data_IF_047966939387
#
_entry.id   IF_047966939387
#
_cell.length_a   1.000
_cell.length_b   1.000
_cell.length_c   1.000
_cell.angle_alpha   90.00
_cell.angle_beta   90.00
_cell.angle_gamma   90.00
#
_symmetry.space_group_name_H-M   'P 1'
#
loop_
_entity.id
_entity.type
_entity.pdbx_description
1 polymer ?
#
# COMPACT_ATOMS: atom_id res chain seq x y z
N UNK A 1 8.32 -0.71 8.30
CA UNK A 1 8.84 -0.15 9.73
C UNK A 1 8.44 1.40 9.69
N UNK A 2 9.22 2.01 8.93
CA UNK A 2 9.18 3.63 8.40
C UNK A 2 7.62 3.74 8.02
N UNK A 3 6.99 3.03 7.45
CA UNK A 3 5.16 3.62 6.88
C UNK A 3 4.13 3.53 8.10
N UNK A 4 4.58 3.03 9.49
CA UNK A 4 3.71 2.66 10.31
C UNK A 4 4.42 3.73 11.82
N UNK A 5 5.21 4.23 11.58
CA UNK A 5 5.66 5.36 12.53
C UNK A 5 5.85 7.02 12.17
N UNK A 6 5.88 7.48 10.81
CA UNK A 6 5.40 8.19 10.26
C UNK A 6 3.72 8.76 10.94
N UNK A 7 2.52 8.14 10.54
CA UNK A 7 1.23 8.78 10.86
C UNK A 7 1.49 8.83 12.66
N UNK A 8 2.15 8.03 13.51
CA UNK A 8 2.12 8.42 14.84
C UNK A 8 3.11 9.61 15.13
N UNK A 9 3.90 10.36 14.50
CA UNK A 9 4.40 11.48 14.49
C UNK A 9 4.06 12.13 13.64
N UNK A 10 3.02 12.43 12.76
CA UNK A 10 2.11 13.26 12.48
C UNK A 10 1.00 13.70 13.32
N UNK A 11 0.28 13.07 13.70
CA UNK A 11 -0.97 12.60 14.80
C UNK A 11 -0.33 12.97 16.61
N UNK A 12 1.03 12.89 17.35
CA UNK A 12 1.25 13.48 18.57
C UNK A 12 2.09 14.68 18.85
N UNK A 13 1.89 15.12 17.64
CA UNK A 13 2.98 16.93 17.81
C UNK A 13 2.59 17.84 17.41
N UNK A 14 2.57 19.31 17.82
CA UNK A 14 2.07 19.94 17.07
C UNK A 14 3.19 20.32 16.15
N UNK A 15 2.93 20.54 14.76
CA UNK A 15 3.80 20.76 13.98
C UNK A 15 3.45 22.43 13.53
N UNK A 16 4.52 23.25 12.78
CA UNK A 16 3.99 24.21 12.13
C UNK A 16 3.77 23.84 10.58
N UNK A 17 2.60 24.40 10.55
CA UNK A 17 1.65 24.31 8.97
C UNK A 17 2.57 24.01 7.68
N UNK A 18 3.98 24.05 7.84
CA UNK A 18 4.71 23.88 6.24
C UNK A 18 5.39 22.24 6.94
N UNK A 19 5.38 21.80 8.10
CA UNK A 19 6.04 20.88 8.61
C UNK A 19 4.80 19.80 8.17
N UNK A 20 3.92 20.72 8.97
CA UNK A 20 2.60 19.46 9.08
C UNK A 20 2.00 19.47 7.36
N UNK A 21 2.29 20.15 6.43
CA UNK A 21 2.31 20.10 5.06
C UNK A 21 3.45 19.22 4.25
N UNK A 22 3.98 19.22 4.78
CA UNK A 22 5.69 18.38 3.96
C UNK A 22 5.65 17.04 4.45
N UNK A 23 5.27 16.46 6.07
CA UNK A 23 4.40 15.26 5.99
C UNK A 23 3.76 14.39 5.94
N UNK A 24 2.68 15.33 5.55
CA UNK A 24 1.26 14.73 4.82
C UNK A 24 1.63 14.79 3.06
N UNK A 25 2.86 14.99 2.20
CA UNK A 25 2.85 14.52 1.25
C UNK A 25 3.70 13.54 1.27
N UNK A 26 4.98 13.50 2.15
CA UNK A 26 6.08 12.33 1.98
C UNK A 26 5.12 11.04 2.78
N UNK A 27 3.88 11.24 3.51
CA UNK A 27 3.23 10.27 3.75
C UNK A 27 2.24 9.69 2.79
N UNK A 28 1.54 10.35 2.26
CA UNK A 28 1.15 9.60 0.63
C UNK A 28 2.19 9.31 -0.44
N UNK A 29 3.04 10.04 -0.80
CA UNK A 29 4.14 9.33 -1.38
C UNK A 29 4.84 7.85 -0.96
N UNK A 30 4.96 7.63 0.24
CA UNK A 30 4.98 6.36 1.35
C UNK A 30 4.40 5.49 0.54
N UNK A 31 3.18 5.78 0.41
CA UNK A 31 2.31 4.27 -0.29
C UNK A 31 2.55 4.11 -1.63
N UNK A 32 2.39 4.56 -2.64
CA UNK A 32 3.56 4.65 -4.30
C UNK A 32 4.52 3.91 -4.03
N UNK A 33 5.28 4.43 -2.89
CA UNK A 33 6.77 3.60 -2.78
C UNK A 33 6.59 2.16 -1.96
N UNK A 34 5.96 2.26 -1.17
CA UNK A 34 5.26 0.98 -0.11
C UNK A 34 4.93 0.04 -1.50
N UNK A 35 3.75 0.06 -2.58
CA UNK A 35 3.77 -0.80 -2.83
C UNK A 35 4.65 -1.33 -4.16
N UNK A 36 5.38 -0.40 -5.07
CA UNK A 36 6.29 -0.72 -6.17
C UNK A 36 7.10 -1.28 -5.66
N UNK A 37 7.17 -1.13 -3.96
CA UNK A 37 8.66 -1.76 -3.24
C UNK A 37 8.54 -3.27 -2.91
N UNK A 38 7.41 -3.32 -2.77
CA UNK A 38 6.66 -4.92 -2.64
C UNK A 38 6.70 -5.84 -3.82
N UNK A 39 6.32 -5.19 -4.95
CA UNK A 39 6.97 -5.53 -5.89
C UNK A 39 7.69 -6.00 -6.26
N UNK A 40 8.97 -5.32 -6.01
CA UNK A 40 10.28 -5.90 -6.26
C UNK A 40 10.81 -6.83 -5.90
N UNK A 41 10.81 -7.26 -4.78
CA UNK A 41 11.17 -8.81 -4.37
C UNK A 41 10.80 -9.83 -4.90
N UNK A 42 8.89 -9.51 -4.91
CA UNK A 42 7.88 -10.59 -5.60
C UNK A 42 8.58 -10.82 -6.84
N UNK A 43 8.44 -10.07 -7.70
CA UNK A 43 8.74 -10.05 -9.00
C UNK A 43 9.84 -10.77 -9.71
N UNK A 44 11.23 -10.10 -8.73
CA UNK A 44 12.22 -11.37 -9.18
C UNK A 44 12.38 -12.71 -8.26
N UNK A 45 11.71 -12.80 -7.65
CA UNK A 45 11.91 -14.01 -6.93
C UNK A 45 10.78 -15.25 -7.78
N UNK A 46 9.65 -14.65 -8.76
CA UNK A 46 8.55 -15.36 -8.29
C UNK A 46 8.55 -15.44 -10.29
N UNK A 47 9.33 -14.22 -10.98
CA UNK A 47 9.00 -14.27 -12.79
C UNK A 47 10.34 -14.48 -12.89
N UNK A 48 10.75 -15.39 -14.53
CA UNK A 48 11.78 -15.58 -14.95
C UNK A 48 12.56 -14.25 -15.73
N UNK A 49 11.64 -12.98 -16.36
CA UNK A 49 11.81 -11.85 -16.20
C UNK A 49 11.02 -10.99 -15.78
N UNK A 50 11.26 -10.05 -14.74
CA UNK A 50 10.53 -9.41 -14.20
C UNK A 50 10.31 -7.62 -14.30
N UNK A 51 11.58 -7.66 -15.88
CA UNK A 51 11.52 -6.27 -16.30
C UNK A 51 10.13 -5.36 -16.72
N UNK A 52 9.49 -6.61 -17.42
CA UNK A 52 8.09 -5.14 -17.39
C UNK A 52 7.44 -5.14 -16.90
N UNK A 53 6.95 -6.46 -15.34
CA UNK A 53 6.31 -5.78 -14.81
C UNK A 53 7.03 -4.57 -13.37
N UNK A 54 8.19 -4.54 -13.66
CA UNK A 54 9.04 -3.57 -12.56
C UNK A 54 8.76 -2.26 -13.47
N UNK A 55 8.85 -2.06 -14.61
CA UNK A 55 9.23 -0.90 -15.91
C UNK A 55 7.07 -0.30 -15.32
N UNK A 56 6.34 -1.02 -15.48
CA UNK A 56 4.92 -0.41 -15.19
C UNK A 56 4.63 0.11 -13.53
N UNK A 57 5.26 -0.97 -12.82
CA UNK A 57 4.75 -0.43 -10.87
C UNK A 57 6.13 0.55 -10.48
N UNK A 58 6.63 0.63 -11.17
CA UNK A 58 7.73 1.79 -10.72
C UNK A 58 7.49 3.01 -11.59
N UNK A 59 6.91 3.16 -13.02
CA UNK A 59 6.16 4.32 -13.83
C UNK A 59 4.88 4.02 -13.22
N UNK A 60 4.20 3.95 -12.68
CA UNK A 60 2.72 4.09 -12.23
C UNK A 60 3.30 4.80 -10.80
N UNK A 61 4.02 3.97 -10.07
CA UNK A 61 4.52 4.49 -8.64
C UNK A 61 5.18 6.13 -8.79
N UNK A 62 6.07 6.31 -9.47
CA UNK A 62 6.31 7.69 -10.19
C UNK A 62 5.34 9.10 -10.67
N UNK A 63 4.63 8.07 -11.54
CA UNK A 63 3.22 9.13 -11.78
C UNK A 63 2.35 9.43 -10.68
N UNK A 64 1.95 8.43 -9.72
CA UNK A 64 1.18 8.66 -8.37
C UNK A 64 1.92 9.92 -7.33
N UNK A 65 3.19 9.77 -7.15
CA UNK A 65 4.10 10.71 -6.40
C UNK A 65 4.21 11.96 -7.15
N UNK A 66 4.19 12.41 -8.42
CA UNK A 66 4.03 13.06 -9.27
C UNK A 66 2.68 13.78 -9.03
N UNK A 67 1.90 13.21 -9.39
CA UNK A 67 0.27 13.90 -8.71
C UNK A 67 -0.09 14.25 -7.69
N UNK A 68 0.50 13.60 -6.79
CA UNK A 68 0.40 13.60 -5.59
C UNK A 68 1.03 14.87 -4.76
N UNK A 69 1.93 15.13 -5.24
CA UNK A 69 3.30 16.32 -5.06
C UNK A 69 2.14 17.73 -5.74
N UNK A 70 2.02 17.41 -7.04
CA UNK A 70 1.33 18.53 -7.69
C UNK A 70 0.29 19.07 -7.31
N UNK A 71 -0.78 17.85 -6.79
CA UNK A 71 -2.11 18.03 -6.52
C UNK A 71 -2.85 17.71 -5.23
N UNK A 72 -2.29 18.43 -3.98
CA UNK A 72 -2.24 17.92 -2.75
C UNK A 72 -4.32 17.83 -1.79
N UNK A 73 -4.57 19.34 -3.17
CA UNK A 73 -5.78 18.79 -2.44
C UNK A 73 -6.72 18.01 -2.98
N UNK A 74 -6.42 17.04 -4.35
CA UNK A 74 -6.87 16.22 -4.73
C UNK A 74 -8.19 15.63 -3.96
N UNK A 75 -9.36 15.39 -4.09
CA UNK A 75 -10.55 14.40 -4.02
C UNK A 75 -9.84 13.13 -3.14
N UNK A 76 -10.70 12.58 -2.08
CA UNK A 76 -10.24 11.19 -1.71
C UNK A 76 -10.91 10.03 -2.80
N UNK A 77 -12.03 10.31 -3.63
CA UNK A 77 -12.42 9.34 -4.63
C UNK A 77 -11.95 9.45 -5.84
N UNK A 78 -10.69 10.44 -6.18
CA UNK A 78 -10.04 10.20 -6.75
C UNK A 78 -8.67 9.43 -6.97
N UNK A 79 -7.84 9.96 -5.36
CA UNK A 79 -6.40 9.00 -5.59
C UNK A 79 -6.73 7.95 -4.64
N UNK A 80 -7.67 7.82 -4.31
CA UNK A 80 -7.45 5.85 -3.55
C UNK A 80 -7.86 5.37 -4.45
N UNK A 81 -8.68 5.30 -5.56
CA UNK A 81 -8.98 4.23 -6.90
C UNK A 81 -7.41 4.25 -7.58
N UNK A 82 -6.51 5.38 -7.71
CA UNK A 82 -5.13 4.92 -8.48
C UNK A 82 -4.25 3.90 -7.92
N UNK A 83 -4.29 3.99 -6.14
CA UNK A 83 -3.62 3.16 -5.27
C UNK A 83 -3.71 1.90 -5.37
N UNK A 84 -5.73 1.86 -5.77
CA UNK A 84 -6.23 0.41 -5.82
C UNK A 84 -5.53 -0.49 -7.13
N UNK A 85 -5.93 0.16 -8.08
CA UNK A 85 -5.49 0.12 -9.13
C UNK A 85 -4.05 0.00 -9.61
N UNK A 86 -3.25 0.09 -9.11
CA UNK A 86 -1.75 0.19 -8.79
C UNK A 86 -1.28 -1.19 -7.85
N UNK A 87 -2.31 -1.28 -6.68
CA UNK A 87 -2.02 -2.36 -6.30
C UNK A 87 -2.52 -3.72 -6.68
N UNK A 88 -3.53 -3.63 -7.19
CA UNK A 88 -4.06 -4.52 -8.05
C UNK A 88 -3.44 -5.33 -9.48
N UNK A 89 -2.66 -4.82 -9.78
CA UNK A 89 -1.74 -5.37 -11.04
C UNK A 89 -0.94 -6.68 -10.47
N UNK A 90 -0.92 -7.02 -9.49
CA UNK A 90 -0.65 -8.49 -9.25
C UNK A 90 -1.76 -9.45 -9.59
N UNK A 91 -3.02 -9.04 -9.67
CA UNK A 91 -4.05 -10.02 -9.54
C UNK A 91 -4.32 -10.31 -11.06
N UNK A 92 -3.17 -10.01 -12.21
CA UNK A 92 -2.73 -10.28 -13.91
C UNK A 92 -1.76 -10.98 -13.42
N UNK A 93 -1.24 -11.05 -12.79
CA UNK A 93 0.09 -12.13 -12.29
C UNK A 93 -0.09 -13.51 -11.40
N UNK A 94 -1.11 -13.56 -10.52
CA UNK A 94 -1.45 -14.82 -9.68
C UNK A 94 -0.96 -15.81 -10.37
N UNK A 95 -1.64 -15.76 -11.49
CA UNK A 95 -1.55 -17.57 -12.22
C UNK A 95 -0.42 -17.72 -12.62
N UNK A 96 0.54 -16.98 -12.58
CA UNK A 96 1.89 -16.96 -12.94
C UNK A 96 2.92 -17.65 -11.60
N UNK A 97 2.47 -16.97 -10.64
CA UNK A 97 2.90 -17.08 -9.37
C UNK A 97 2.47 -17.70 -8.62
N UNK A 98 1.64 -18.53 -8.89
CA UNK A 98 0.71 -19.70 -8.25
C UNK A 98 1.75 -21.18 -8.33
N UNK A 99 1.82 -21.58 -9.67
CA UNK A 99 3.00 -22.56 -9.62
C UNK A 99 4.59 -22.48 -9.14
N UNK A 100 4.86 -20.97 -9.54
CA UNK A 100 6.14 -20.76 -8.43
C UNK A 100 6.59 -21.62 -6.50
N UNK A 101 5.14 -20.62 -6.41
CA UNK A 101 4.86 -20.55 -4.61
C UNK A 101 2.97 -20.48 -4.38
N UNK A 102 2.62 -21.50 -4.52
CA UNK A 102 1.07 -21.38 -3.96
C UNK A 102 1.00 -20.11 -2.51
N UNK A 103 2.13 -20.58 -1.67
CA UNK A 103 1.93 -20.20 -0.24
C UNK A 103 2.16 -19.01 -0.08
N UNK A 104 3.63 -18.18 -1.03
CA UNK A 104 3.59 -16.93 -1.42
C UNK A 104 2.22 -16.12 -1.71
N UNK A 105 1.83 -16.61 -3.09
CA UNK A 105 0.90 -15.77 -3.77
C UNK A 105 -0.45 -16.02 -2.86
N UNK A 106 -1.16 -17.32 -1.71
CA UNK A 106 -2.13 -17.08 -1.29
C UNK A 106 -1.86 -15.73 0.11
N UNK A 107 -0.41 -15.78 0.46
CA UNK A 107 0.00 -14.25 1.29
C UNK A 107 -0.05 -13.11 0.46
N UNK A 108 -0.30 -13.07 -0.70
CA UNK A 108 0.12 -11.69 -1.52
C UNK A 108 -1.85 -11.73 -1.67
N UNK A 109 -2.60 -12.71 -1.80
CA UNK A 109 -3.91 -12.53 -2.08
C UNK A 109 -4.60 -11.87 -0.61
N UNK A 110 -4.45 -12.77 0.00
CA UNK A 110 -4.89 -12.42 1.80
C UNK A 110 -4.43 -10.94 1.72
N UNK A 111 -3.13 -10.20 1.99
CA UNK A 111 -2.80 -9.07 2.09
C UNK A 111 -3.15 -7.88 0.94
N UNK A 112 -3.44 -8.22 -0.30
CA UNK A 112 -4.54 -7.67 -1.21
C UNK A 112 -5.95 -7.27 -0.95
N UNK A 113 -6.62 -8.03 -0.32
CA UNK A 113 -8.03 -7.87 0.01
C UNK A 113 -7.84 -7.18 1.31
N UNK A 114 -6.77 -7.06 2.24
CA UNK A 114 -6.56 -6.42 3.46
C UNK A 114 -6.54 -5.14 3.09
N UNK A 115 -5.86 -4.80 2.00
CA UNK A 115 -5.34 -3.39 1.96
C UNK A 115 -6.34 -2.93 1.01
N UNK A 116 -7.31 -3.25 0.52
CA UNK A 116 -8.33 -3.33 -0.62
C UNK A 116 -9.70 -2.82 0.78
N UNK A 117 -9.59 -3.39 1.71
CA UNK A 117 -10.78 -3.07 2.57
C UNK A 117 -10.66 -2.09 3.76
N UNK A 118 -9.42 -2.06 4.07
CA UNK A 118 -8.92 -0.43 4.15
C UNK A 118 -9.13 0.68 3.96
N UNK A 119 -9.21 0.26 2.38
CA UNK A 119 -8.87 1.83 1.32
C UNK A 119 -10.19 1.60 1.22
N UNK A 120 -11.36 0.88 1.27
CA UNK A 120 -12.60 1.01 1.29
C UNK A 120 -13.53 1.95 2.50
N UNK A 121 -12.73 1.23 3.49
CA UNK A 121 -13.16 1.84 4.98
C UNK A 121 -12.80 3.36 5.22
N UNK A 122 -11.42 3.44 4.49
CA UNK A 122 -11.02 5.18 4.61
C UNK A 122 -11.78 5.74 3.56
N UNK A 123 -12.41 5.39 2.35
CA UNK A 123 -12.93 6.18 1.51
C UNK A 123 -14.48 6.71 2.30
N UNK A 124 -15.11 5.71 2.46
CA UNK A 124 -16.42 5.73 3.38
C UNK A 124 -16.61 6.12 4.59
N UNK A 125 -15.73 6.48 5.13
CA UNK A 125 -15.51 6.60 6.94
C UNK A 125 -16.27 6.11 7.72
N UNK A 126 -16.57 4.45 7.07
CA UNK A 126 -17.37 3.60 7.97
C UNK A 126 -16.39 2.25 7.96
N UNK A 127 -16.79 1.56 9.21
CA UNK A 127 -16.98 1.70 10.19
C UNK A 127 -16.32 2.41 11.58
N UNK A 128 -17.33 3.08 12.11
CA UNK A 128 -16.50 3.47 13.90
C UNK A 128 -16.97 2.52 14.89
N UNK A 129 -16.25 1.47 15.08
CA UNK A 129 -16.89 0.49 15.70
C UNK A 129 -16.39 0.74 17.72
N UNK A 130 -15.37 1.66 17.80
CA UNK A 130 -15.59 2.56 19.29
C UNK A 130 -15.73 4.16 18.63
N UNK A 131 -16.47 5.20 18.58
CA UNK A 131 -16.48 6.65 17.94
C UNK A 131 -15.22 7.40 18.79
N UNK A 132 -15.48 6.74 19.91
CA UNK A 132 -14.27 7.50 20.97
C UNK A 132 -12.37 7.38 21.00
N UNK A 133 -12.62 5.99 20.35
CA UNK A 133 -11.40 5.22 20.51
C UNK A 133 -10.86 4.35 19.74
N UNK A 134 -11.72 3.64 18.55
CA UNK A 134 -11.45 3.01 17.75
C UNK A 134 -12.49 3.11 16.44
N UNK A 135 -12.03 4.64 15.52
CA UNK A 135 -12.76 5.04 14.71
C UNK A 135 -12.29 4.39 13.12
N UNK A 136 -12.83 4.39 12.26
CA UNK A 136 -12.41 4.33 10.69
C UNK A 136 -11.45 4.49 10.18
N UNK A 137 -10.48 5.33 11.14
CA UNK A 137 -8.89 5.47 10.88
C UNK A 137 -8.26 4.67 11.48
N UNK A 138 -8.39 3.75 12.64
CA UNK A 138 -7.54 2.78 13.03
C UNK A 138 -8.12 1.70 12.43
N UNK A 139 -9.28 1.30 11.98
CA UNK A 139 -9.42 0.32 11.47
C UNK A 139 -8.72 -0.03 10.38
N UNK A 140 -8.81 1.19 9.38
CA UNK A 140 -8.03 1.47 7.95
C UNK A 140 -6.38 1.07 8.51
N UNK A 141 -5.82 1.88 9.15
CA UNK A 141 -4.20 1.22 9.75
C UNK A 141 -4.01 -0.10 10.16
N UNK A 142 -5.00 -0.67 10.93
CA UNK A 142 -5.17 -2.20 10.99
C UNK A 142 -5.18 -2.84 10.14
N UNK A 143 -6.29 -2.82 9.01
CA UNK A 143 -5.63 -3.42 7.73
C UNK A 143 -4.36 -3.24 7.04
N UNK A 144 -4.51 -1.83 7.03
CA UNK A 144 -2.76 -1.95 6.38
C UNK A 144 -1.45 -2.73 6.92
N UNK A 145 -1.58 -2.96 8.70
CA UNK A 145 -0.78 -3.73 9.29
C UNK A 145 -1.01 -4.93 9.09
N UNK A 146 -1.92 -5.64 8.41
CA UNK A 146 -2.27 -6.82 7.80
C UNK A 146 -1.92 -7.15 7.15
N UNK A 147 -2.39 -6.18 5.62
CA UNK A 147 -1.54 -6.27 4.81
C UNK A 147 -0.21 -6.29 4.65
N UNK A 148 1.07 -5.27 5.63
CA UNK A 148 2.02 -5.08 5.40
C UNK A 148 2.68 -6.68 5.94
N UNK A 149 2.17 -7.19 6.71
CA UNK A 149 2.15 -8.50 7.46
C UNK A 149 2.29 -9.64 6.38
N UNK A 150 1.49 -9.62 5.68
CA UNK A 150 1.01 -11.07 5.13
C UNK A 150 2.28 -10.48 3.63
N UNK A 151 2.07 -9.60 2.87
CA UNK A 151 3.12 -9.28 1.53
C UNK A 151 4.52 -9.40 2.41
N UNK A 152 4.95 -9.16 3.61
CA UNK A 152 6.75 -9.27 4.38
C UNK A 152 6.66 -10.90 4.07
N UNK A 153 5.77 -11.17 4.64
CA UNK A 153 5.48 -13.02 4.81
C UNK A 153 5.82 -13.65 3.06
N UNK A 154 4.57 -13.27 2.22
CA UNK A 154 5.04 -13.82 0.74
C UNK A 154 6.63 -13.40 0.27
N UNK A 155 7.32 -12.20 0.53
CA UNK A 155 8.24 -12.09 -0.15
C UNK A 155 9.45 -13.18 0.33
N UNK A 156 9.09 -13.51 2.22
CA UNK A 156 9.94 -13.98 2.40
C UNK A 156 9.88 -15.64 2.07
N UNK A 157 8.95 -16.02 1.97
CA UNK A 157 8.50 -17.15 1.32
C UNK A 157 9.06 -17.82 0.25
N UNK A 158 8.58 -16.44 -1.03
CA UNK A 158 9.04 -16.46 -2.19
C UNK A 158 10.21 -16.51 -2.33
N UNK A 159 11.50 -15.88 -1.19
CA UNK A 159 12.82 -15.79 -1.09
C UNK A 159 13.69 -16.90 -0.94
N UNK A 160 12.69 -18.36 -0.26
CA UNK A 160 12.92 -19.55 0.20
C UNK A 160 12.71 -20.37 -0.27
N UNK A 161 11.89 -20.35 -1.29
CA UNK A 161 11.48 -21.05 -2.45
C UNK A 161 12.56 -21.43 -3.49
#
# INVERSE_FOLDING_TARGET
>A
VQTCALPIFYHRSYWSPRVTGFLRRFDHCNIALLIAGTYTPLAIALLEDPRALLIIIWSCAAGLIAFRLLWMGAPRWLYTPLYIVMGCIAVAYLPVFWPVSSAATVALSVGGIAYIAGAVVYALKRPAIAPLHFGFHEVFHSCTVIGFVCHWSAIVVAMSA
#
